data_IF_976625370912
#
_entry.id   IF_976625370912
#
_cell.length_a   1.000
_cell.length_b   1.000
_cell.length_c   1.000
_cell.angle_alpha   90.00
_cell.angle_beta   90.00
_cell.angle_gamma   90.00
#
_symmetry.space_group_name_H-M   'P 1'
#
loop_
_entity.id
_entity.type
_entity.pdbx_description
1 polymer ?
#
# COMPACT_ATOMS: atom_id res chain seq x y z
N UNK A 1 -1.60 11.98 -15.84
CA UNK A 1 -0.21 12.02 -15.91
C UNK A 1 -0.09 12.95 -13.99
N UNK A 2 -0.36 14.34 -14.30
CA UNK A 2 -0.25 15.26 -12.96
C UNK A 2 -1.55 14.35 -12.32
N UNK A 3 -2.30 13.57 -12.77
CA UNK A 3 -3.55 12.89 -11.24
C UNK A 3 -2.54 12.12 -10.80
N UNK A 4 -1.62 11.56 -11.34
CA UNK A 4 -0.88 10.08 -10.26
C UNK A 4 0.01 10.59 -9.67
N UNK A 5 0.81 11.69 -10.66
CA UNK A 5 2.05 12.20 -9.36
C UNK A 5 0.90 13.15 -8.05
N UNK A 6 0.10 13.48 -8.21
CA UNK A 6 -0.79 13.87 -7.05
C UNK A 6 -1.22 12.92 -6.13
N UNK A 7 -1.69 11.61 -7.01
CA UNK A 7 -2.27 10.88 -6.19
C UNK A 7 -1.41 9.96 -4.98
N UNK A 8 -0.01 9.89 -5.79
CA UNK A 8 1.10 9.39 -5.08
C UNK A 8 1.58 10.36 -3.65
N UNK A 9 1.23 11.54 -4.26
CA UNK A 9 2.22 13.04 -3.35
C UNK A 9 0.80 13.11 -2.32
N UNK A 10 -0.79 12.59 -2.44
CA UNK A 10 -1.63 12.42 -1.21
C UNK A 10 -1.64 11.80 -0.65
N UNK A 11 -0.70 10.27 -0.46
CA UNK A 11 -0.12 9.32 0.01
C UNK A 11 0.67 9.50 1.18
N UNK A 12 2.21 10.14 0.74
CA UNK A 12 3.17 10.99 1.49
C UNK A 12 2.69 12.11 2.31
N UNK A 13 1.50 12.61 1.46
CA UNK A 13 1.47 13.93 2.45
C UNK A 13 0.52 13.47 3.71
N UNK A 14 -0.15 12.40 3.64
CA UNK A 14 -1.00 11.30 4.60
C UNK A 14 0.22 10.64 5.71
N UNK A 15 1.33 10.36 5.14
CA UNK A 15 2.33 9.80 6.03
C UNK A 15 3.10 10.33 6.77
N UNK A 16 3.59 11.80 6.16
CA UNK A 16 4.10 12.62 6.91
C UNK A 16 2.96 13.63 8.09
N UNK A 17 2.00 13.95 7.40
CA UNK A 17 0.77 14.28 8.91
C UNK A 17 0.48 13.09 9.88
N UNK A 18 0.70 11.95 9.60
CA UNK A 18 0.43 10.84 10.50
C UNK A 18 1.89 10.82 11.27
N UNK A 19 2.93 10.88 10.83
CA UNK A 19 4.39 10.93 11.74
C UNK A 19 4.61 12.24 12.32
N UNK A 20 3.71 13.27 11.59
CA UNK A 20 4.48 14.90 12.56
C UNK A 20 3.40 14.86 13.61
N UNK A 21 2.19 14.20 13.77
CA UNK A 21 1.18 14.12 15.08
C UNK A 21 1.35 12.22 15.54
N UNK A 22 2.26 11.49 15.53
CA UNK A 22 2.61 10.76 16.06
C UNK A 22 3.90 11.73 17.55
N UNK A 23 4.71 12.11 16.39
CA UNK A 23 5.66 12.74 17.62
C UNK A 23 6.81 11.97 17.90
N UNK A 24 6.84 10.51 17.31
CA UNK A 24 7.61 9.70 18.19
C UNK A 24 9.13 9.31 17.55
N UNK A 25 9.85 8.68 18.65
CA UNK A 25 11.06 7.97 18.00
C UNK A 25 10.93 7.71 16.33
N UNK A 26 12.02 7.11 15.19
CA UNK A 26 12.06 7.20 14.19
C UNK A 26 12.09 5.58 14.22
N UNK A 27 12.70 5.08 15.08
CA UNK A 27 12.55 3.73 15.57
C UNK A 27 11.86 3.07 15.96
N UNK A 28 11.03 3.85 16.53
CA UNK A 28 9.18 3.01 17.09
C UNK A 28 8.88 2.51 16.10
N UNK A 29 8.08 1.16 16.07
CA UNK A 29 7.29 0.59 15.34
C UNK A 29 5.96 1.28 14.68
N UNK A 30 5.91 1.73 15.08
CA UNK A 30 4.14 3.03 14.68
C UNK A 30 5.00 3.82 13.25
N UNK A 31 6.02 4.39 14.14
CA UNK A 31 6.89 5.84 13.08
C UNK A 31 7.45 4.45 11.91
N UNK A 32 7.85 4.26 12.37
CA UNK A 32 8.80 2.70 11.32
C UNK A 32 7.95 2.09 10.35
N UNK A 33 6.93 1.92 10.44
CA UNK A 33 5.57 1.42 9.20
C UNK A 33 5.61 2.69 8.36
N UNK A 34 5.15 3.46 8.95
CA UNK A 34 4.39 4.78 8.38
C UNK A 34 6.10 5.11 7.28
N UNK A 35 7.27 5.24 8.15
CA UNK A 35 8.33 5.94 7.58
C UNK A 35 8.86 5.24 6.01
N UNK A 36 7.94 3.78 6.37
CA UNK A 36 8.58 2.88 5.14
C UNK A 36 7.46 2.89 4.16
N UNK A 37 6.22 3.40 4.20
CA UNK A 37 5.42 3.00 3.40
C UNK A 37 5.73 4.71 2.54
N UNK A 38 6.23 6.02 3.56
CA UNK A 38 6.23 6.92 2.61
C UNK A 38 7.62 6.68 2.07
N UNK A 39 8.57 6.12 2.29
CA UNK A 39 9.77 5.83 1.15
C UNK A 39 9.76 4.79 0.38
N UNK A 40 8.56 3.93 0.09
CA UNK A 40 8.56 3.55 -0.86
C UNK A 40 7.62 3.94 -2.18
N UNK A 41 7.15 4.89 -1.36
CA UNK A 41 6.88 6.11 -2.26
C UNK A 41 7.53 7.10 -3.24
N UNK A 42 8.51 7.02 -1.91
CA UNK A 42 9.47 8.34 -3.00
C UNK A 42 10.25 7.56 -4.18
N UNK A 43 10.55 5.78 -3.40
CA UNK A 43 11.26 5.19 -4.45
C UNK A 43 10.63 4.89 -5.80
N UNK A 44 9.85 3.58 -5.31
CA UNK A 44 9.30 2.48 -6.37
C UNK A 44 7.64 2.88 -7.23
N UNK A 45 7.10 3.48 -6.11
CA UNK A 45 6.13 4.67 -6.76
C UNK A 45 6.58 5.70 -8.27
N UNK A 46 7.03 6.68 -7.66
CA UNK A 46 7.87 7.88 -7.88
C UNK A 46 8.26 7.41 -9.08
N UNK A 47 9.76 6.94 -9.16
CA UNK A 47 10.37 6.22 -10.02
C UNK A 47 9.98 5.50 -11.16
N UNK A 48 8.52 4.49 -11.34
CA UNK A 48 8.32 3.49 -12.06
C UNK A 48 7.46 4.59 -13.00
N UNK A 49 6.62 5.41 -12.34
CA UNK A 49 5.86 6.42 -12.82
C UNK A 49 6.31 7.50 -13.67
N UNK A 50 7.27 7.92 -13.55
CA UNK A 50 8.42 8.75 -13.73
C UNK A 50 9.07 8.01 -15.44
N UNK A 51 9.56 7.03 -15.17
CA UNK A 51 9.83 6.57 -15.97
C UNK A 51 9.04 6.14 -17.36
N UNK A 52 7.97 5.61 -16.95
CA UNK A 52 6.46 5.29 -18.08
C UNK A 52 6.13 6.62 -18.77
N UNK A 53 6.11 8.26 -17.46
CA UNK A 53 6.01 9.11 -18.36
C UNK A 53 6.43 9.60 -19.37
N UNK A 54 8.35 9.52 -19.10
CA UNK A 54 9.25 9.80 -20.20
C UNK A 54 8.66 9.08 -21.35
N UNK A 55 8.30 7.82 -21.40
CA UNK A 55 8.98 6.83 -22.42
C UNK A 55 7.31 7.45 -23.22
N UNK A 56 6.77 8.09 -22.41
CA UNK A 56 5.22 8.35 -23.49
C UNK A 56 5.42 9.80 -24.16
N UNK A 57 6.29 10.44 -23.99
CA UNK A 57 6.89 11.40 -24.61
C UNK A 57 7.63 11.46 -25.32
N UNK A 58 7.63 11.20 -26.69
CA UNK A 58 8.17 10.83 -28.12
C UNK A 58 9.50 11.46 -27.69
N UNK A 59 10.01 12.73 -27.35
CA UNK A 59 11.69 13.92 -27.20
C UNK A 59 12.31 12.48 -26.39
N UNK A 60 11.77 11.73 -25.71
CA UNK A 60 12.78 11.14 -24.65
C UNK A 60 12.88 9.48 -24.91
N UNK A 61 12.89 9.27 -26.32
CA UNK A 61 12.57 8.14 -26.28
C UNK A 61 13.98 7.39 -26.80
N UNK A 62 14.65 7.82 -27.70
CA UNK A 62 16.14 8.09 -27.93
C UNK A 62 16.92 7.55 -26.37
N UNK A 63 17.21 8.65 -25.56
CA UNK A 63 17.53 8.69 -24.67
C UNK A 63 16.68 7.38 -23.04
N UNK A 64 15.78 6.88 -23.54
CA UNK A 64 15.36 5.62 -22.60
C UNK A 64 15.52 4.84 -23.87
N UNK A 65 15.80 4.17 -24.55
CA UNK A 65 16.26 3.54 -25.31
C UNK A 65 18.02 2.73 -25.45
N UNK A 66 18.80 4.20 -24.87
CA UNK A 66 19.88 4.61 -24.56
C UNK A 66 20.47 3.58 -23.38
N UNK A 67 19.44 4.07 -22.49
CA UNK A 67 19.47 4.27 -20.51
C UNK A 67 19.05 2.39 -20.60
N UNK A 68 18.12 2.08 -21.27
CA UNK A 68 17.99 0.52 -20.87
C UNK A 68 18.49 -0.11 -21.69
N UNK A 69 19.45 -0.27 -22.64
CA UNK A 69 19.81 -0.90 -23.82
C UNK A 69 18.64 -1.69 -24.93
N UNK A 70 17.88 -0.81 -25.23
CA UNK A 70 17.19 -1.32 -26.13
C UNK A 70 17.28 -1.15 -27.09
N UNK A 71 17.19 -2.45 -27.51
CA UNK A 71 17.70 -2.36 -29.15
C UNK A 71 16.44 -1.36 -30.09
N UNK A 72 15.10 -1.40 -29.78
CA UNK A 72 13.87 -0.49 -30.52
C UNK A 72 12.92 -0.17 -29.42
N UNK A 73 12.26 0.86 -30.48
CA UNK A 73 10.73 1.04 -29.34
C UNK A 73 10.13 -0.29 -29.42
N UNK A 74 9.75 -1.13 -29.81
CA UNK A 74 9.02 -2.44 -29.42
C UNK A 74 9.72 -2.83 -28.33
N UNK A 75 11.12 -3.34 -28.36
CA UNK A 75 11.48 -3.39 -26.97
C UNK A 75 11.70 -2.89 -25.70
N UNK A 76 11.62 -1.77 -25.54
CA UNK A 76 11.41 -0.95 -25.17
C UNK A 76 9.67 -0.79 -24.43
N UNK A 77 8.96 -0.52 -25.56
CA UNK A 77 7.54 -1.04 -24.81
C UNK A 77 7.42 -2.17 -24.15
N UNK A 78 7.93 -3.38 -24.66
CA UNK A 78 7.75 -4.52 -24.01
C UNK A 78 9.02 -4.58 -22.58
N UNK A 79 9.30 -3.65 -22.16
CA UNK A 79 10.02 -3.98 -21.16
C UNK A 79 9.33 -3.44 -20.01
N UNK A 80 8.75 -1.66 -20.54
CA UNK A 80 7.58 -1.20 -20.02
C UNK A 80 6.64 -1.69 -19.17
N UNK A 81 6.52 -2.53 -20.21
CA UNK A 81 4.99 -3.38 -19.67
C UNK A 81 5.05 -4.23 -18.70
N UNK A 82 6.10 -4.84 -19.20
CA UNK A 82 6.86 -5.76 -17.94
C UNK A 82 7.39 -5.64 -16.57
N UNK A 83 7.65 -4.36 -16.91
CA UNK A 83 8.34 -3.40 -15.54
C UNK A 83 7.09 -2.68 -14.68
N UNK A 84 6.03 -2.61 -15.48
CA UNK A 84 4.60 -1.76 -14.97
C UNK A 84 4.39 -2.87 -13.82
N UNK A 85 3.31 -3.62 -14.23
CA UNK A 85 3.17 -5.07 -13.23
C UNK A 85 4.17 -5.98 -11.99
N UNK A 86 5.16 -6.04 -12.62
CA UNK A 86 6.43 -6.04 -11.31
C UNK A 86 6.99 -4.66 -10.41
N UNK A 87 6.98 -4.04 -10.60
CA UNK A 87 6.78 -2.67 -10.27
C UNK A 87 5.75 -2.87 -8.85
N UNK A 88 4.57 -2.40 -9.66
CA UNK A 88 3.17 -2.40 -9.05
C UNK A 88 3.10 -3.47 -7.76
N UNK A 89 3.41 -5.10 -8.71
CA UNK A 89 3.77 -5.94 -7.14
C UNK A 89 4.40 -5.99 -6.09
N UNK A 90 5.51 -5.20 -6.69
CA UNK A 90 7.05 -4.77 -5.42
C UNK A 90 6.22 -4.29 -4.34
N UNK A 91 6.11 -3.00 -5.18
CA UNK A 91 5.39 -1.67 -4.75
C UNK A 91 4.54 -2.16 -3.15
N UNK A 92 3.41 -2.68 -3.61
CA UNK A 92 2.28 -3.04 -2.91
C UNK A 92 2.23 -4.31 -1.94
N UNK A 93 3.44 -5.27 -2.02
CA UNK A 93 4.17 -6.29 -1.41
C UNK A 93 5.11 -5.65 -0.08
N UNK A 94 5.94 -4.40 -0.57
CA UNK A 94 6.90 -3.70 0.48
C UNK A 94 5.94 -3.19 1.20
N UNK A 95 5.03 -1.66 0.86
CA UNK A 95 4.07 -1.36 1.61
C UNK A 95 3.25 -2.20 2.46
N UNK A 96 2.36 -2.84 1.89
CA UNK A 96 1.56 -4.11 2.75
C UNK A 96 2.27 -4.31 3.74
N UNK A 97 3.83 -5.06 3.57
CA UNK A 97 4.56 -5.68 4.56
C UNK A 97 5.07 -4.50 6.06
N UNK A 98 5.25 -3.27 5.46
CA UNK A 98 5.45 -2.57 6.39
C UNK A 98 4.34 -2.27 7.79
N UNK A 99 3.16 -2.07 6.77
CA UNK A 99 1.70 -2.05 7.07
C UNK A 99 1.33 -2.88 8.55
N UNK A 100 1.26 -4.03 7.63
CA UNK A 100 1.26 -5.52 8.39
C UNK A 100 2.27 -5.42 9.66
N UNK A 101 3.60 -4.91 9.93
CA UNK A 101 4.29 -5.16 10.83
C UNK A 101 3.87 -3.84 11.60
N UNK A 102 3.45 -3.27 11.54
CA UNK A 102 3.30 -2.11 12.51
C UNK A 102 1.93 -2.30 12.97
N UNK A 103 0.99 -3.12 12.22
CA UNK A 103 -0.25 -3.78 13.22
C UNK A 103 -0.35 -4.60 14.02
N UNK A 104 0.82 -5.98 13.66
CA UNK A 104 1.40 -6.58 14.57
C UNK A 104 1.55 -6.42 15.93
N UNK A 105 2.87 -5.56 15.44
CA UNK A 105 3.66 -4.49 16.65
C UNK A 105 2.73 -3.77 17.61
N UNK A 106 1.33 -3.12 17.09
CA UNK A 106 0.62 -2.78 18.07
C UNK A 106 -0.01 -3.88 19.04
N UNK A 107 -0.34 -4.57 18.06
CA UNK A 107 -1.31 -5.36 18.92
C UNK A 107 -0.18 -6.57 20.00
N UNK A 108 0.57 -6.80 19.86
CA UNK A 108 1.27 -7.73 20.70
C UNK A 108 1.96 -6.61 21.95
N UNK A 109 1.41 -4.95 21.70
CA UNK A 109 2.00 -3.93 22.90
C UNK A 109 0.75 -4.21 23.47
N UNK A 110 -0.45 -4.35 23.47
CA UNK A 110 -1.01 -4.48 24.46
C UNK A 110 -2.11 -5.61 24.82
N UNK A 111 -2.06 -5.19 26.54
CA UNK A 111 -2.07 -6.16 27.35
C UNK A 111 -3.19 -7.01 26.85
N UNK A 112 -2.57 -8.64 27.39
CA UNK A 112 -3.26 -9.85 27.04
C UNK A 112 -3.34 -10.18 25.79
N UNK A 113 -3.03 -9.19 24.66
CA UNK A 113 -2.75 -9.77 23.20
C UNK A 113 -1.87 -10.12 22.46
N UNK A 114 -1.89 -10.48 21.49
CA UNK A 114 -0.46 -11.36 20.82
C UNK A 114 -1.39 -11.24 19.17
N UNK A 115 -0.15 -11.14 17.96
CA UNK A 115 -0.32 -11.41 16.62
C UNK A 115 -0.69 -12.50 16.66
N UNK A 116 -1.73 -12.80 15.62
CA UNK A 116 -2.30 -14.01 15.06
C UNK A 116 -1.50 -14.41 13.69
N UNK A 117 -0.89 -15.22 13.40
CA UNK A 117 0.01 -15.64 12.21
C UNK A 117 -0.85 -15.86 10.84
N UNK A 118 -1.55 -14.60 10.78
CA UNK A 118 -2.45 -14.26 9.68
C UNK A 118 -2.86 -12.58 9.31
N UNK A 119 -2.48 -12.31 8.73
CA UNK A 119 -3.04 -10.65 8.86
C UNK A 119 -4.36 -10.19 8.83
N UNK A 120 -5.20 -11.04 8.26
CA UNK A 120 -6.27 -10.69 8.11
C UNK A 120 -7.02 -10.82 9.37
N UNK A 121 -6.60 -12.12 10.22
CA UNK A 121 -7.27 -12.22 11.60
C UNK A 121 -6.34 -11.16 12.64
N UNK A 122 -5.64 -10.44 12.76
CA UNK A 122 -4.16 -9.79 13.36
C UNK A 122 -5.08 -8.33 13.14
N UNK A 123 -5.60 -7.84 12.00
CA UNK A 123 -6.01 -6.34 12.04
C UNK A 123 -6.88 -6.50 12.59
N UNK A 124 -8.33 -7.75 12.14
CA UNK A 124 -9.64 -7.42 12.79
C UNK A 124 -9.60 -7.44 13.92
N UNK A 125 -8.51 -8.05 14.92
CA UNK A 125 -8.33 -8.79 16.18
C UNK A 125 -8.02 -6.60 16.73
N UNK A 126 -6.95 -6.37 16.24
CA UNK A 126 -6.78 -4.93 16.62
C UNK A 126 -8.18 -4.03 16.48
N UNK A 127 -8.31 -3.96 15.63
CA UNK A 127 -9.80 -3.11 15.30
C UNK A 127 -10.58 -3.25 16.08
N UNK A 128 -11.12 -4.38 16.53
CA UNK A 128 -11.90 -4.77 17.88
C UNK A 128 -11.94 -4.64 19.30
N UNK A 129 -10.32 -4.44 19.09
CA UNK A 129 -9.70 -4.36 20.53
C UNK A 129 -9.89 -3.07 20.98
N UNK A 130 -9.49 -2.20 19.88
CA UNK A 130 -9.42 -0.93 19.59
C UNK A 130 -10.86 -0.05 19.88
N UNK A 131 -11.99 -0.53 19.71
CA UNK A 131 -13.67 -0.49 19.35
C UNK A 131 -13.59 0.51 18.63
N UNK A 132 -12.82 0.42 17.52
CA UNK A 132 -12.99 1.29 16.47
C UNK A 132 -14.65 1.38 15.71
N UNK A 133 -15.26 2.34 15.39
CA UNK A 133 -16.81 2.63 14.51
C UNK A 133 -16.60 2.00 13.53
N UNK A 134 -17.54 1.42 12.99
CA UNK A 134 -17.65 0.31 11.67
C UNK A 134 -16.13 -0.66 11.49
N UNK A 135 -16.13 -1.01 12.46
CA UNK A 135 -14.86 -2.09 12.25
C UNK A 135 -15.71 -3.35 11.26
N UNK A 136 -15.61 -3.70 10.68
CA UNK A 136 -16.14 -4.39 9.17
C UNK A 136 -15.65 -3.53 8.01
N UNK A 137 -16.41 -2.66 7.70
CA UNK A 137 -15.93 -1.49 7.37
C UNK A 137 -14.20 -1.32 7.33
N UNK A 138 -14.06 -0.82 8.05
CA UNK A 138 -12.38 -0.47 8.59
C UNK A 138 -11.48 -1.73 8.18
N UNK A 139 -11.81 -2.74 8.84
CA UNK A 139 -10.92 -4.26 8.21
C UNK A 139 -11.39 -4.51 6.92
N UNK A 140 -12.23 -4.14 5.91
CA UNK A 140 -12.54 -4.27 4.64
C UNK A 140 -11.26 -2.89 4.15
N UNK A 141 -11.47 -1.87 4.29
CA UNK A 141 -10.19 -0.69 4.12
C UNK A 141 -8.84 -1.24 3.82
N UNK A 142 -8.61 -1.59 5.16
CA UNK A 142 -6.95 -2.42 5.83
C UNK A 142 -6.81 -3.62 4.31
N UNK A 143 -7.81 -4.21 4.29
CA UNK A 143 -7.59 -5.86 3.19
C UNK A 143 -7.35 -5.67 1.64
N UNK A 144 -7.96 -4.50 1.30
CA UNK A 144 -7.92 -4.05 -0.03
C UNK A 144 -6.39 -4.10 -0.73
N UNK A 145 -5.35 -3.80 -0.26
CA UNK A 145 -4.20 -3.47 -0.59
C UNK A 145 -3.70 -5.15 -0.61
N UNK A 146 -4.04 -5.89 0.34
CA UNK A 146 -3.65 -7.29 0.68
C UNK A 146 -4.27 -7.84 -0.87
N UNK A 147 -5.51 -7.96 -1.27
CA UNK A 147 -6.34 -8.68 -1.64
C UNK A 147 -5.80 -8.05 -3.32
N UNK A 148 -5.35 -6.94 -4.01
CA UNK A 148 -4.43 -6.34 -4.84
C UNK A 148 -3.29 -7.09 -4.90
N UNK A 149 -2.37 -7.03 -3.96
CA UNK A 149 -1.33 -7.64 -3.76
C UNK A 149 -1.37 -9.35 -4.15
N UNK A 150 -2.08 -10.16 -3.40
CA UNK A 150 -2.39 -11.34 -3.58
C UNK A 150 -2.57 -11.83 -5.27
N UNK A 151 -3.31 -11.14 -5.58
CA UNK A 151 -3.68 -10.84 -7.51
C UNK A 151 -2.61 -10.96 -7.97
N UNK A 152 -1.83 -9.74 -7.88
CA UNK A 152 -0.77 -9.17 -8.42
C UNK A 152 0.20 -10.51 -8.67
N UNK A 153 0.71 -10.79 -7.23
CA UNK A 153 1.50 -12.16 -7.25
C UNK A 153 1.12 -13.22 -8.36
N UNK A 154 -0.45 -13.64 -8.32
CA UNK A 154 -0.78 -14.87 -9.07
C UNK A 154 -1.24 -13.83 -10.68
N UNK A 155 0.06 -13.09 -11.10
CA UNK A 155 -0.07 -12.90 -12.31
C UNK A 155 -1.54 -11.84 -12.98
N UNK A 156 -1.96 -11.48 -12.04
CA UNK A 156 -3.28 -10.63 -11.93
C UNK A 156 -4.68 -11.10 -11.90
N UNK A 157 -4.44 -12.84 -11.56
CA UNK A 157 -5.95 -13.54 -11.75
C UNK A 157 -6.15 -14.09 -9.89
N UNK A 158 -7.16 -13.02 -9.68
CA UNK A 158 -7.82 -13.44 -8.44
C UNK A 158 -8.11 -14.98 -8.06
N UNK A 159 -7.38 -15.35 -6.97
CA UNK A 159 -7.47 -17.04 -6.71
C UNK A 159 -8.47 -17.11 -5.39
N UNK A 160 -8.83 -16.38 -4.66
CA UNK A 160 -9.73 -16.50 -3.22
C UNK A 160 -10.82 -16.16 -3.80
N UNK A 161 -12.18 -16.50 -2.75
CA UNK A 161 -13.51 -16.16 -3.03
C UNK A 161 -13.62 -15.05 -3.55
N UNK A 162 -15.11 -15.09 -4.18
CA UNK A 162 -15.48 -13.33 -4.57
C UNK A 162 -16.05 -12.12 -3.56
N UNK A 163 -15.21 -11.55 -4.04
CA UNK A 163 -15.54 -10.05 -2.89
C UNK A 163 -15.42 -9.03 -4.11
N UNK A 164 -16.55 -7.73 -3.22
CA UNK A 164 -16.35 -6.68 -3.84
C UNK A 164 -16.53 -5.79 -2.28
N UNK A 165 -15.68 -4.84 -2.67
CA UNK A 165 -15.79 -3.34 -1.59
C UNK A 165 -15.75 -2.30 -2.50
N UNK A 166 -16.46 -1.26 -2.26
CA UNK A 166 -16.49 0.02 -2.56
C UNK A 166 -16.06 1.02 -1.52
N UNK A 167 -15.10 1.75 -2.04
CA UNK A 167 -14.60 2.90 -1.89
C UNK A 167 -14.52 4.05 -2.51
N UNK A 168 -15.79 4.93 -1.27
CA UNK A 168 -15.74 6.37 -2.65
C UNK A 168 -16.29 6.30 -3.61
N UNK A 169 -17.36 5.46 -3.52
CA UNK A 169 -18.11 4.83 -5.20
C UNK A 169 -17.19 4.25 -6.20
N UNK A 170 -15.73 3.84 -5.84
CA UNK A 170 -15.12 3.27 -6.73
C UNK A 170 -15.16 1.74 -6.77
N UNK A 171 -15.54 0.48 -7.07
CA UNK A 171 -16.01 -0.80 -6.95
C UNK A 171 -14.27 -1.47 -6.83
N UNK A 172 -13.98 -2.24 -6.13
CA UNK A 172 -12.69 -2.94 -6.07
C UNK A 172 -13.53 -4.61 -6.22
N UNK A 173 -13.54 -5.34 -7.55
CA UNK A 173 -14.52 -6.25 -7.48
C UNK A 173 -13.27 -7.53 -7.76
N UNK A 174 -13.11 -8.34 -6.44
CA UNK A 174 -12.28 -9.57 -7.05
C UNK A 174 -13.32 -11.04 -7.11
N UNK A 175 -13.14 -11.52 -8.48
CA UNK A 175 -13.76 -12.58 -8.83
C UNK A 175 -12.69 -13.68 -9.05
N UNK A 176 -13.37 -14.80 -8.44
CA UNK A 176 -12.71 -16.08 -8.69
C UNK A 176 -12.25 -16.25 -9.52
N UNK A 177 -11.11 -17.01 -9.64
CA UNK A 177 -10.20 -17.39 -11.25
C UNK A 177 -10.53 -16.22 -12.18
N UNK A 178 -10.61 -14.78 -12.26
CA UNK A 178 -10.93 -14.14 -13.02
C UNK A 178 -9.80 -13.12 -12.83
N UNK A 179 -9.66 -12.34 -14.32
CA UNK A 179 -8.54 -11.17 -13.91
C UNK A 179 -8.65 -9.94 -13.48
N UNK A 180 -8.57 -9.44 -12.33
CA UNK A 180 -8.19 -8.40 -11.83
C UNK A 180 -8.10 -6.90 -12.84
N UNK A 181 -9.43 -6.15 -12.94
CA UNK A 181 -9.18 -5.26 -13.26
C UNK A 181 -8.85 -3.50 -12.71
N UNK A 182 -9.10 -3.70 -11.63
CA UNK A 182 -8.71 -2.42 -10.25
C UNK A 182 -7.08 -2.28 -10.01
N UNK A 183 -6.26 -3.07 -10.57
CA UNK A 183 -5.34 -2.79 -10.56
C UNK A 183 -4.29 -1.71 -11.35
N UNK A 184 -4.59 -0.66 -11.76
CA UNK A 184 -3.87 0.63 -11.87
C UNK A 184 -3.33 1.39 -10.92
N UNK A 185 -1.99 1.77 -11.00
CA UNK A 185 -1.41 2.51 -10.10
C UNK A 185 -2.42 4.02 -8.94
N UNK A 186 -3.49 4.07 -9.68
CA UNK A 186 -4.35 4.76 -9.42
C UNK A 186 -5.41 4.25 -8.19
N UNK A 187 -5.41 3.17 -8.28
CA UNK A 187 -6.27 2.21 -7.49
C UNK A 187 -5.64 1.82 -6.40
N UNK A 188 -4.18 1.52 -6.81
CA UNK A 188 -3.10 1.26 -5.89
C UNK A 188 -3.11 2.31 -4.60
N UNK A 189 -2.83 3.31 -5.11
CA UNK A 189 -2.69 4.67 -4.33
C UNK A 189 -4.36 5.31 -3.75
N UNK A 190 -5.29 5.03 -3.92
CA UNK A 190 -6.54 5.14 -3.57
C UNK A 190 -6.63 4.10 -2.24
N UNK A 191 -6.55 3.11 -2.75
CA UNK A 191 -6.18 1.31 -1.77
C UNK A 191 -5.66 1.81 -0.22
N UNK A 192 -4.42 2.29 -0.60
CA UNK A 192 -3.54 2.56 -0.09
C UNK A 192 -3.81 3.70 0.68
N UNK A 193 -4.37 5.09 0.20
CA UNK A 193 -4.90 6.35 1.10
C UNK A 193 -5.80 6.37 1.87
N UNK A 194 -7.14 5.07 2.05
CA UNK A 194 -7.81 4.83 2.64
C UNK A 194 -7.33 3.92 3.91
N UNK A 195 -6.58 2.91 3.17
CA UNK A 195 -6.09 1.85 4.66
C UNK A 195 -5.61 2.93 5.38
N UNK A 196 -4.33 4.21 4.79
CA UNK A 196 -3.57 5.23 6.13
C UNK A 196 -4.63 5.77 6.68
N UNK A 197 -5.84 5.95 6.22
CA UNK A 197 -6.62 6.61 7.00
C UNK A 197 -7.44 5.59 8.43
N UNK A 198 -7.78 4.54 8.32
CA UNK A 198 -7.71 3.49 9.40
C UNK A 198 -6.76 3.48 9.81
N UNK A 199 -5.33 3.64 9.37
CA UNK A 199 -4.06 3.25 10.41
C UNK A 199 -3.97 4.77 11.63
N UNK A 200 -4.42 6.12 10.94
CA UNK A 200 -4.60 7.27 11.58
C UNK A 200 -5.28 6.80 12.99
N UNK A 201 -6.52 6.47 12.60
CA UNK A 201 -7.47 6.20 13.43
C UNK A 201 -6.72 5.09 14.44
N UNK A 202 -6.36 3.83 14.30
CA UNK A 202 -5.74 2.94 15.07
C UNK A 202 -4.95 3.42 15.97
N UNK A 203 -3.53 4.35 15.38
CA UNK A 203 -2.44 4.36 15.60
C UNK A 203 -2.29 5.72 16.85
N UNK A 204 -3.68 6.91 16.44
CA UNK A 204 -4.18 8.01 17.45
C UNK A 204 -5.15 7.32 18.66
N UNK A 205 -5.88 6.23 18.36
CA UNK A 205 -6.32 5.62 19.67
C UNK A 205 -5.84 6.12 20.67
N UNK A 206 -7.02 5.81 22.28
CA UNK A 206 -6.70 6.25 22.86
C UNK A 206 -5.46 5.21 23.92
N UNK A 207 -5.78 4.02 23.70
CA UNK A 207 -5.19 2.70 23.96
C UNK A 207 -3.77 2.64 23.21
N UNK A 208 -3.49 2.84 21.79
CA UNK A 208 -2.09 2.96 21.48
C UNK A 208 -1.29 3.87 22.01
N UNK A 209 -2.19 4.98 21.65
CA UNK A 209 -1.25 6.52 22.20
C UNK A 209 -0.55 6.25 23.78
N UNK A 210 -1.52 5.32 24.63
CA UNK A 210 -0.70 4.96 26.24
C UNK A 210 0.35 4.27 26.06
N UNK A 211 0.60 3.52 25.00
CA UNK A 211 2.06 2.93 25.07
C UNK A 211 3.23 3.68 24.30
N UNK A 212 3.83 3.63 25.52
CA UNK A 212 5.24 4.45 25.32
C UNK A 212 6.32 4.75 24.33
N UNK A 213 6.48 3.40 24.43
CA UNK A 213 7.41 2.82 23.27
C UNK A 213 6.53 1.57 22.51
N UNK A 214 7.10 1.15 21.37
CA UNK A 214 7.02 -0.26 20.76
C UNK A 214 8.31 -0.10 19.73
N UNK A 215 9.10 -1.47 20.55
CA UNK A 215 10.30 -1.98 19.33
C UNK A 215 9.74 -2.41 18.11
N UNK A 216 11.04 -1.88 17.51
CA UNK A 216 10.56 -2.87 15.87
C UNK A 216 11.03 -4.02 15.83
N UNK A 217 12.05 -4.74 16.52
CA UNK A 217 12.30 -6.52 16.52
C UNK A 217 11.93 -7.36 17.83
#
# INVERSE_FOLDING_TARGET
WKERGLQIQKVKDKCNYIIDCLNLPTDDARSLGIIHVRQFCNTLGFAAIKIEQKAEIKKYLPTLIGLFDSRNIKDLKSFLHDLNPNFKASFVTMVQFALENCIERVLDSLPGKRGLNNFSRTSRCLIETLNLNNPQQKHELIMVPTWIRNTLHAGGIHKKSDKTVIIDGEPYIFEKNQRFECASWSHIFHAFLHSLDVYEEILFSKQVRAIQRIESE
#
